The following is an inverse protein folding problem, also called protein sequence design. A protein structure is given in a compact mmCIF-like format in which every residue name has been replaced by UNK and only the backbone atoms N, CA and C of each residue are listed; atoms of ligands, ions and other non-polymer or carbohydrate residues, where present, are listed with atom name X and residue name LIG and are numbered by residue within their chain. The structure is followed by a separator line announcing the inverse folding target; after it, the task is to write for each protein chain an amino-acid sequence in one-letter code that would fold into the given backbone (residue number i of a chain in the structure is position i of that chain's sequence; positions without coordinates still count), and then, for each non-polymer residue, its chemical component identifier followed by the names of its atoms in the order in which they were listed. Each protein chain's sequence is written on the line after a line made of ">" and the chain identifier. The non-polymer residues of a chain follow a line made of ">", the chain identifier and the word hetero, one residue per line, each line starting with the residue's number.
data_IF_569814618045
#
_entry.id   IF_569814618045
#
_cell.length_a   1.000
_cell.length_b   1.000
_cell.length_c   1.000
_cell.angle_alpha   90.00
_cell.angle_beta   90.00
_cell.angle_gamma   90.00
#
_symmetry.space_group_name_H-M   'P 1'
#
loop_
_entity.id
_entity.type
_entity.pdbx_description
1 polymer ?
#
# COMPACT_ATOMS: atom_id res chain seq x y z
N UNK A 1 5.20 9.32 -40.82
CA UNK A 1 4.78 10.35 -40.57
C UNK A 1 3.41 10.78 -40.13
N UNK A 2 3.15 11.17 -38.93
CA UNK A 2 1.72 11.36 -38.43
C UNK A 2 1.55 12.82 -38.72
N UNK A 3 0.70 13.04 -39.03
CA UNK A 3 0.20 14.38 -40.11
C UNK A 3 -0.99 15.24 -38.78
N UNK A 4 -0.86 15.91 -37.59
CA UNK A 4 -1.69 16.06 -36.87
C UNK A 4 -2.96 16.68 -37.19
N UNK A 5 -4.07 16.11 -37.24
CA UNK A 5 -5.29 16.86 -37.69
C UNK A 5 -5.92 17.74 -36.80
N UNK A 6 -6.66 18.57 -37.62
CA UNK A 6 -7.65 20.03 -36.99
C UNK A 6 -8.62 19.32 -36.23
N UNK A 7 -8.51 19.76 -34.98
CA UNK A 7 -9.42 18.60 -33.83
C UNK A 7 -8.65 18.01 -32.83
N UNK A 8 -7.21 17.97 -32.96
CA UNK A 8 -6.43 17.36 -31.97
C UNK A 8 -5.99 17.96 -30.94
N UNK A 9 -6.09 16.97 -29.49
CA UNK A 9 -5.84 18.17 -28.50
C UNK A 9 -4.51 18.20 -28.12
N UNK A 10 -3.44 18.87 -28.54
CA UNK A 10 -2.28 19.28 -28.27
C UNK A 10 -2.06 19.87 -27.25
N UNK A 11 -1.40 18.73 -25.88
CA UNK A 11 -0.66 19.47 -24.93
C UNK A 11 0.44 20.32 -24.87
N UNK A 12 0.39 21.70 -25.41
CA UNK A 12 1.92 22.39 -25.44
C UNK A 12 2.59 22.49 -24.01
N UNK A 13 3.46 21.82 -23.90
CA UNK A 13 4.46 21.84 -22.07
C UNK A 13 5.33 22.77 -22.90
N UNK A 14 5.40 24.13 -21.54
CA UNK A 14 5.94 25.09 -21.83
C UNK A 14 7.59 24.60 -21.23
N UNK A 15 8.53 25.56 -21.92
CA UNK A 15 9.89 25.36 -21.84
C UNK A 15 10.77 24.96 -20.35
N UNK A 16 9.77 25.97 -19.45
CA UNK A 16 9.75 25.72 -18.14
C UNK A 16 8.91 24.36 -17.49
N UNK A 17 7.91 23.89 -17.54
CA UNK A 17 7.20 22.30 -17.15
C UNK A 17 8.33 21.26 -17.92
N UNK A 18 9.11 21.48 -19.03
CA UNK A 18 9.64 20.38 -19.51
C UNK A 18 11.27 20.18 -18.92
N UNK A 19 11.78 21.35 -18.55
CA UNK A 19 12.95 21.61 -18.21
C UNK A 19 12.46 21.05 -16.58
N UNK A 20 11.29 21.16 -15.57
CA UNK A 20 11.53 20.70 -14.39
C UNK A 20 10.72 18.72 -14.61
N UNK A 21 9.97 18.85 -15.45
CA UNK A 21 9.96 17.16 -15.83
C UNK A 21 10.78 16.22 -16.35
N UNK A 22 12.31 17.07 -17.03
CA UNK A 22 13.34 17.04 -17.49
C UNK A 22 14.23 16.81 -16.08
N UNK A 23 14.55 17.68 -15.10
CA UNK A 23 15.09 17.96 -13.78
C UNK A 23 14.91 16.51 -12.83
N UNK A 24 12.78 16.25 -12.54
CA UNK A 24 12.49 15.16 -12.19
C UNK A 24 13.04 13.51 -12.55
N UNK A 25 13.10 13.62 -14.11
CA UNK A 25 13.43 12.17 -14.66
C UNK A 25 14.85 12.09 -14.46
N UNK A 26 15.56 12.83 -13.72
CA UNK A 26 17.41 12.89 -14.17
C UNK A 26 17.31 12.28 -12.68
N UNK A 27 16.48 12.27 -11.98
CA UNK A 27 16.91 12.16 -10.57
C UNK A 27 16.07 10.81 -9.70
N UNK A 28 15.15 10.20 -10.41
CA UNK A 28 14.01 9.63 -10.61
C UNK A 28 14.87 8.30 -10.02
N UNK A 29 14.27 7.28 -8.60
CA UNK A 29 15.16 6.08 -8.60
C UNK A 29 13.83 5.26 -8.70
N UNK A 30 14.43 3.94 -9.67
CA UNK A 30 13.59 2.93 -10.16
C UNK A 30 13.90 1.70 -9.57
N UNK A 31 12.78 1.11 -8.95
CA UNK A 31 13.28 -0.41 -8.06
C UNK A 31 12.29 -1.65 -8.56
N UNK A 32 12.44 -2.91 -8.74
CA UNK A 32 12.11 -3.52 -9.35
C UNK A 32 10.44 -3.93 -8.81
N UNK A 33 9.06 -4.09 -9.44
CA UNK A 33 7.89 -3.71 -9.21
C UNK A 33 7.28 -2.55 -9.35
N UNK A 34 7.85 -1.29 -9.75
CA UNK A 34 7.68 -0.40 -10.06
C UNK A 34 6.78 0.07 -11.34
N UNK A 35 5.59 0.16 -11.20
CA UNK A 35 5.06 0.52 -12.56
C UNK A 35 5.23 1.54 -13.31
N UNK A 36 5.11 1.58 -14.21
CA UNK A 36 5.75 2.53 -15.25
C UNK A 36 5.14 2.69 -16.45
N UNK A 37 4.95 3.67 -17.14
CA UNK A 37 4.81 4.33 -18.57
C UNK A 37 5.58 4.91 -19.39
N UNK A 38 5.62 4.30 -20.78
CA UNK A 38 6.14 4.19 -22.19
C UNK A 38 6.21 4.28 -23.07
N UNK A 39 6.38 5.42 -23.95
CA UNK A 39 5.81 5.85 -25.10
C UNK A 39 7.07 5.22 -26.03
N UNK A 40 6.26 3.89 -26.78
CA UNK A 40 6.86 2.65 -27.31
C UNK A 40 6.03 2.95 -28.73
N UNK A 41 6.72 3.15 -30.02
CA UNK A 41 6.25 3.31 -31.60
C UNK A 41 4.96 4.07 -31.52
N UNK A 42 5.36 5.13 -30.80
CA UNK A 42 3.89 6.26 -31.07
C UNK A 42 2.86 5.66 -29.88
N UNK A 43 2.59 4.57 -28.89
CA UNK A 43 1.69 4.24 -28.25
C UNK A 43 2.10 4.16 -27.05
N UNK A 44 0.96 4.78 -25.94
CA UNK A 44 1.41 4.25 -24.39
C UNK A 44 1.44 2.80 -24.08
N UNK A 45 2.63 2.60 -23.29
CA UNK A 45 2.46 1.15 -22.97
C UNK A 45 2.70 1.12 -20.99
N UNK A 46 1.58 0.79 -20.13
CA UNK A 46 1.74 0.44 -19.53
C UNK A 46 2.60 -0.58 -19.00
N UNK A 47 3.72 -0.93 -17.85
CA UNK A 47 4.37 -2.05 -17.48
C UNK A 47 4.54 -2.26 -16.22
N UNK A 48 5.36 -3.47 -15.87
CA UNK A 48 6.47 -2.90 -14.39
C UNK A 48 7.74 -3.35 -14.54
N UNK A 49 8.38 -2.63 -13.92
CA UNK A 49 10.54 -2.70 -13.69
C UNK A 49 10.56 -4.29 -13.65
N UNK A 50 11.05 -5.08 -13.93
CA UNK A 50 11.20 -6.03 -13.45
C UNK A 50 12.95 -6.30 -12.81
N UNK A 51 13.70 -5.40 -14.03
CA UNK A 51 15.21 -5.75 -13.43
C UNK A 51 15.76 -4.31 -13.92
N UNK A 52 16.29 -3.99 -12.91
CA UNK A 52 17.01 -2.35 -13.03
C UNK A 52 18.61 -2.51 -13.48
N UNK A 53 19.21 -2.44 -14.51
CA UNK A 53 20.68 -3.10 -14.83
C UNK A 53 21.28 -1.54 -15.04
N UNK A 54 21.98 -1.65 -13.30
CA UNK A 54 22.80 -0.43 -13.82
C UNK A 54 24.27 -0.89 -14.67
N UNK A 55 24.46 0.21 -15.74
CA UNK A 55 25.95 -0.36 -16.55
C UNK A 55 26.75 0.70 -16.33
N UNK A 56 27.92 0.06 -15.76
CA UNK A 56 28.86 1.12 -15.28
C UNK A 56 29.43 1.88 -16.07
N UNK A 57 29.20 1.88 -17.32
CA UNK A 57 30.05 2.70 -18.29
C UNK A 57 29.10 3.80 -18.65
N UNK A 58 29.36 5.15 -18.22
CA UNK A 58 28.90 6.37 -18.58
C UNK A 58 27.32 6.66 -18.99
N UNK A 59 26.96 7.37 -17.85
CA UNK A 59 25.20 7.64 -17.90
C UNK A 59 24.29 7.03 -18.61
N UNK A 60 23.95 5.78 -18.80
CA UNK A 60 22.50 5.49 -19.30
C UNK A 60 22.38 4.31 -18.16
N UNK A 61 21.58 4.25 -16.91
CA UNK A 61 20.83 3.33 -16.29
C UNK A 61 19.78 3.00 -17.59
N UNK A 62 19.79 1.39 -17.68
CA UNK A 62 19.34 0.94 -18.42
C UNK A 62 18.16 0.29 -17.61
N UNK A 63 16.87 0.23 -18.08
CA UNK A 63 15.35 -0.39 -17.14
C UNK A 63 15.43 -1.85 -18.14
N UNK A 64 15.04 -2.57 -17.40
CA UNK A 64 14.09 -3.92 -18.23
C UNK A 64 12.92 -3.81 -17.56
N UNK A 65 11.87 -3.04 -18.60
CA UNK A 65 10.75 -3.35 -18.07
C UNK A 65 10.30 -4.52 -19.22
N UNK A 66 9.33 -5.07 -18.11
CA UNK A 66 7.94 -5.74 -18.55
C UNK A 66 6.80 -5.25 -19.05
N UNK A 67 6.58 -5.13 -20.14
CA UNK A 67 4.93 -4.85 -21.06
C UNK A 67 3.91 -5.33 -20.83
N UNK A 68 2.76 -5.15 -20.57
CA UNK A 68 1.38 -5.83 -20.10
C UNK A 68 0.95 -5.72 -21.33
N UNK A 69 1.59 -6.69 -22.64
CA UNK A 69 0.68 -6.67 -23.96
C UNK A 69 0.88 -8.25 -23.80
N UNK A 70 0.01 -9.13 -24.31
CA UNK A 70 0.20 -10.66 -25.01
C UNK A 70 0.61 -10.23 -26.33
N UNK A 71 1.20 -11.62 -26.38
CA UNK A 71 2.51 -12.11 -25.15
C UNK A 71 2.95 -11.30 -24.56
N UNK A 72 3.41 -11.30 -23.30
CA UNK A 72 4.14 -10.16 -22.37
C UNK A 72 5.65 -9.88 -23.03
N UNK A 73 6.13 -8.83 -23.59
CA UNK A 73 7.36 -8.46 -24.18
C UNK A 73 7.71 -8.02 -22.78
N UNK A 74 9.82 -8.08 -23.01
CA UNK A 74 10.34 -7.80 -22.54
C UNK A 74 11.53 -6.48 -22.98
N UNK A 75 11.47 -5.89 -22.82
CA UNK A 75 12.21 -4.64 -23.63
C UNK A 75 13.15 -3.41 -22.70
N UNK A 76 14.39 -3.33 -23.02
CA UNK A 76 15.53 -2.61 -22.51
C UNK A 76 14.85 -1.09 -23.07
N UNK A 77 14.21 -0.42 -21.71
CA UNK A 77 14.65 1.39 -22.00
C UNK A 77 16.00 1.72 -21.58
N UNK A 78 16.14 3.24 -21.64
CA UNK A 78 16.63 4.14 -21.05
C UNK A 78 16.10 4.64 -20.22
N UNK A 79 16.81 4.72 -18.58
CA UNK A 79 15.57 5.61 -17.72
C UNK A 79 15.05 6.88 -17.71
N UNK A 80 15.67 7.56 -18.91
CA UNK A 80 14.47 9.09 -19.24
C UNK A 80 13.31 8.59 -20.05
N UNK A 81 13.32 7.51 -21.15
CA UNK A 81 12.17 7.03 -21.87
C UNK A 81 10.79 6.75 -20.41
N UNK A 82 11.22 6.07 -19.44
CA UNK A 82 10.30 5.80 -18.62
C UNK A 82 10.13 6.36 -17.80
N UNK A 83 8.82 6.43 -17.50
CA UNK A 83 8.15 7.47 -16.54
C UNK A 83 7.27 6.57 -15.60
N UNK A 84 7.99 6.63 -13.95
CA UNK A 84 7.56 6.08 -12.88
C UNK A 84 5.91 6.54 -12.78
N UNK A 85 5.11 5.85 -12.47
CA UNK A 85 3.31 5.74 -12.03
C UNK A 85 3.50 5.85 -10.97
N UNK A 86 3.32 6.99 -9.82
CA UNK A 86 3.07 7.21 -8.38
C UNK A 86 1.87 6.59 -8.12
N UNK A 87 1.82 5.24 -7.34
CA UNK A 87 0.09 4.98 -6.93
C UNK A 87 0.15 5.37 -5.78
N UNK A 88 -1.41 4.98 -6.07
CA UNK A 88 -2.19 5.96 -4.47
C UNK A 88 -2.36 4.65 -3.82
N UNK A 89 -1.95 5.35 -2.32
CA UNK A 89 -2.44 4.35 -1.16
C UNK A 89 -3.57 4.15 -0.89
N UNK A 90 -4.43 3.26 -0.74
CA UNK A 90 -5.71 3.10 -0.34
C UNK A 90 -6.04 1.93 0.77
N UNK A 91 -6.44 2.01 1.70
CA UNK A 91 -6.92 1.21 2.66
C UNK A 91 -7.66 0.13 1.94
N UNK A 92 -7.42 -1.22 3.09
CA UNK A 92 -7.59 -2.58 2.48
C UNK A 92 -8.87 -2.35 1.78
N UNK A 93 -10.31 -2.35 3.01
CA UNK A 93 -11.26 -2.10 2.36
C UNK A 93 -11.54 -1.85 0.44
N UNK A 94 -10.90 -0.91 0.60
CA UNK A 94 -11.38 -0.02 -0.54
C UNK A 94 -10.81 -0.86 -1.62
N UNK A 95 -9.81 -1.81 -1.74
CA UNK A 95 -9.06 -2.28 -2.18
C UNK A 95 -9.53 -4.07 -2.73
N UNK A 96 -10.05 -4.39 -1.74
CA UNK A 96 -11.46 -5.49 -1.77
C UNK A 96 -12.22 -5.23 -2.16
N UNK A 97 -12.98 -3.83 -2.41
CA UNK A 97 -13.86 -3.36 -3.07
C UNK A 97 -13.80 -3.27 -4.72
N UNK A 98 -12.42 -2.56 -4.96
CA UNK A 98 -12.19 -2.72 -6.10
C UNK A 98 -12.05 -3.72 -6.61
N UNK A 99 -11.69 -4.78 -6.32
CA UNK A 99 -11.18 -6.28 -6.67
C UNK A 99 -12.39 -6.83 -6.87
N UNK A 100 -13.56 -6.82 -6.11
CA UNK A 100 -14.48 -7.34 -6.33
C UNK A 100 -15.50 -6.59 -7.14
N UNK A 101 -15.73 -5.30 -7.36
CA UNK A 101 -16.06 -4.61 -8.64
C UNK A 101 -15.48 -5.12 -10.00
N UNK A 102 -14.85 -5.16 -10.25
CA UNK A 102 -13.56 -5.75 -11.29
C UNK A 102 -14.02 -7.24 -11.74
N UNK A 103 -14.24 -7.99 -10.61
CA UNK A 103 -14.19 -9.19 -10.56
C UNK A 103 -15.91 -9.62 -11.52
N UNK A 104 -16.60 -8.55 -10.92
CA UNK A 104 -18.65 -8.91 -11.53
C UNK A 104 -18.15 -8.20 -12.49
N UNK A 105 -17.07 -7.31 -13.41
CA UNK A 105 -17.46 -6.65 -14.30
C UNK A 105 -18.12 -5.57 -14.60
N UNK A 106 -18.58 -4.86 -13.36
CA UNK A 106 -18.72 -3.61 -13.19
C UNK A 106 -17.74 -2.82 -13.38
N UNK A 107 -18.49 -1.46 -14.20
CA UNK A 107 -17.78 -0.14 -14.31
C UNK A 107 -17.36 0.90 -13.01
N UNK A 108 -16.27 1.93 -13.61
CA UNK A 108 -16.46 2.98 -12.19
C UNK A 108 -17.00 3.35 -12.14
N UNK A 109 -17.93 3.83 -12.83
CA UNK A 109 -19.37 5.03 -12.65
C UNK A 109 -20.21 4.04 -11.59
N UNK A 110 -20.31 3.17 -11.68
CA UNK A 110 -21.07 1.96 -10.48
C UNK A 110 -20.27 2.15 -9.21
N UNK A 111 -18.97 1.46 -9.11
CA UNK A 111 -18.03 1.60 -8.24
C UNK A 111 -17.63 2.52 -7.24
N UNK A 112 -17.71 3.51 -7.88
CA UNK A 112 -17.38 4.88 -6.90
C UNK A 112 -18.71 5.55 -6.50
N UNK A 113 -19.88 5.63 -7.05
CA UNK A 113 -20.93 5.90 -6.31
C UNK A 113 -21.61 5.46 -5.05
N UNK A 114 -21.08 6.27 -4.18
CA UNK A 114 -21.22 5.94 -3.26
C UNK A 114 -22.94 5.29 -2.16
N UNK A 115 -23.66 6.00 -3.57
CA UNK A 115 -25.07 5.40 -3.36
C UNK A 115 -25.53 3.82 -3.38
N UNK A 116 -24.52 3.29 -4.34
CA UNK A 116 -24.66 1.78 -4.54
C UNK A 116 -24.15 0.79 -3.67
N UNK A 117 -23.57 1.68 -2.56
CA UNK A 117 -23.43 0.81 -1.00
C UNK A 117 -24.66 1.15 -0.37
N UNK A 118 -25.76 0.09 -0.61
CA UNK A 118 -26.84 0.03 0.40
C UNK A 118 -26.63 -1.20 1.16
N UNK A 119 -27.16 -1.31 2.34
CA UNK A 119 -26.99 -2.75 2.87
C UNK A 119 -27.28 -3.84 2.60
N UNK A 120 -28.43 -3.87 1.13
CA UNK A 120 -28.69 -5.08 0.21
C UNK A 120 -26.82 -5.55 -0.07
N UNK A 121 -26.49 -3.96 -1.31
CA UNK A 121 -25.46 -4.59 -2.07
C UNK A 121 -24.25 -5.06 -1.49
N UNK A 122 -24.14 -3.59 0.25
CA UNK A 122 -22.88 -4.40 0.76
C UNK A 122 -23.23 -6.00 1.34
N UNK A 123 -24.07 -6.68 1.74
CA UNK A 123 -24.46 -7.70 1.74
C UNK A 123 -23.84 -8.89 0.81
N UNK A 124 -24.63 -8.61 -0.26
CA UNK A 124 -24.22 -9.48 -1.76
C UNK A 124 -23.29 -9.74 -1.73
N UNK A 125 -22.41 -8.11 -2.40
CA UNK A 125 -20.71 -8.24 -2.48
C UNK A 125 -20.01 -8.64 -1.66
N UNK A 126 -20.37 -9.00 -0.49
CA UNK A 126 -19.43 -8.94 0.79
C UNK A 126 -18.48 -7.79 1.39
N UNK A 127 -19.01 -6.29 0.93
CA UNK A 127 -18.26 -5.66 0.99
C UNK A 127 -18.21 -5.02 2.35
N UNK A 128 -17.36 -4.37 2.53
CA UNK A 128 -17.11 -3.48 4.12
C UNK A 128 -18.31 -1.92 3.93
N UNK A 129 -19.42 -1.81 4.98
CA UNK A 129 -20.00 -0.99 5.10
C UNK A 129 -19.41 0.69 5.43
N UNK A 130 -18.57 0.55 5.86
CA UNK A 130 -17.22 1.85 5.92
C UNK A 130 -17.13 2.37 4.62
N UNK A 131 -17.22 1.74 3.45
CA UNK A 131 -17.07 2.17 2.30
C UNK A 131 -18.46 3.44 1.49
N UNK A 132 -18.78 3.31 1.88
CA UNK A 132 -20.55 4.58 1.71
C UNK A 132 -19.58 5.97 2.28
N UNK A 133 -19.54 5.83 3.67
CA UNK A 133 -19.04 6.67 4.48
C UNK A 133 -17.24 7.11 3.59
N UNK A 134 -16.42 6.57 3.65
CA UNK A 134 -15.48 6.85 2.77
C UNK A 134 -15.45 7.89 1.58
N UNK A 135 -16.40 7.12 0.84
CA UNK A 135 -16.59 7.46 -0.44
C UNK A 135 -17.51 8.90 -0.62
N UNK A 136 -17.63 9.19 0.81
CA UNK A 136 -18.47 10.78 0.96
C UNK A 136 -17.68 11.82 0.61
N UNK A 137 -16.52 11.56 1.11
CA UNK A 137 -15.41 13.01 0.93
C UNK A 137 -15.07 12.59 -0.98
N UNK A 138 -14.98 13.89 -1.13
CA UNK A 138 -14.49 14.10 -2.79
C UNK A 138 -13.21 13.87 -2.91
N UNK A 139 -12.17 13.89 -1.85
CA UNK A 139 -10.70 13.77 -1.80
C UNK A 139 -10.54 11.78 -2.25
N UNK A 140 -11.50 11.17 -1.65
CA UNK A 140 -11.63 9.84 -1.60
C UNK A 140 -12.12 9.49 -3.04
N UNK A 141 -13.20 10.07 -3.51
CA UNK A 141 -13.04 9.58 -4.82
C UNK A 141 -12.18 9.56 -5.53
N UNK A 142 -11.35 10.57 -6.14
CA UNK A 142 -10.31 11.46 -6.55
C UNK A 142 -9.59 10.01 -6.08
N UNK A 143 -8.95 9.65 -4.81
CA UNK A 143 -8.18 8.45 -4.72
C UNK A 143 -8.46 7.47 -5.32
N UNK A 144 -10.25 6.86 -5.14
CA UNK A 144 -10.61 5.62 -5.61
C UNK A 144 -10.44 5.56 -7.28
N UNK A 145 -10.77 6.69 -8.12
CA UNK A 145 -10.48 6.92 -8.99
C UNK A 145 -9.44 6.36 -10.03
N UNK A 146 -8.07 7.02 -9.06
CA UNK A 146 -6.83 6.98 -9.13
C UNK A 146 -6.44 5.25 -9.38
N UNK A 147 -7.06 4.96 -8.32
CA UNK A 147 -6.27 3.69 -7.73
C UNK A 147 -7.10 2.24 -8.90
N UNK A 148 -8.21 2.46 -9.21
CA UNK A 148 -8.79 2.00 -10.19
C UNK A 148 -8.40 1.80 -11.54
N UNK A 149 -7.89 3.24 -11.86
CA UNK A 149 -6.96 3.56 -13.32
C UNK A 149 -5.97 3.26 -13.26
N UNK A 150 -4.76 3.55 -12.55
CA UNK A 150 -3.13 3.78 -12.53
C UNK A 150 -2.97 2.27 -11.60
N UNK A 151 -3.89 1.91 -10.84
CA UNK A 151 -3.43 0.41 -9.99
C UNK A 151 -3.77 1.13 -8.39
N UNK A 152 -3.10 0.72 -7.72
CA UNK A 152 -2.92 1.40 -6.17
C UNK A 152 -2.33 0.30 -5.16
N UNK A 153 -1.39 1.32 -3.88
CA UNK A 153 -0.56 -0.01 -3.24
C UNK A 153 -2.01 0.01 -2.06
N UNK A 154 -1.86 -0.99 -1.08
CA UNK A 154 -2.48 -1.53 -0.20
C UNK A 154 -1.92 -0.65 1.05
N UNK A 155 -3.03 0.60 1.63
CA UNK A 155 -2.14 1.04 2.86
C UNK A 155 -2.27 -0.18 3.81
N UNK A 156 -0.74 -0.37 4.76
CA UNK A 156 -0.88 -1.24 5.62
C UNK A 156 -1.29 -0.57 6.59
N UNK A 157 -2.34 -1.15 7.45
CA UNK A 157 -2.79 -0.93 8.57
C UNK A 157 -2.12 -0.71 10.00
N UNK A 158 -1.88 0.39 10.50
CA UNK A 158 -0.27 0.39 11.57
C UNK A 158 -0.90 -0.50 12.36
N UNK A 159 0.06 -1.31 12.83
CA UNK A 159 0.12 -2.07 14.26
C UNK A 159 0.98 -1.77 15.19
N UNK A 160 0.60 -2.07 16.09
CA UNK A 160 1.15 -1.83 17.83
C UNK A 160 1.40 -2.89 18.54
N UNK A 161 2.49 -2.87 19.44
CA UNK A 161 2.39 -3.74 20.27
C UNK A 161 2.17 -2.88 21.47
N UNK A 162 1.63 -3.48 22.17
CA UNK A 162 0.84 -2.78 23.73
C UNK A 162 1.76 -3.32 24.77
N UNK A 163 3.00 -2.45 25.16
CA UNK A 163 3.91 -2.83 26.09
C UNK A 163 4.03 -1.87 27.74
N UNK A 164 3.31 -3.07 28.24
CA UNK A 164 3.61 -3.04 29.54
C UNK A 164 4.26 -2.82 30.40
N UNK A 165 4.88 -2.11 31.38
CA UNK A 165 6.02 -1.92 31.92
C UNK A 165 5.42 -2.44 33.60
N UNK A 166 6.50 -3.47 33.76
CA UNK A 166 6.56 -4.03 34.81
C UNK A 166 7.49 -3.74 35.86
N UNK A 167 7.81 -3.59 37.02
CA UNK A 167 9.07 -3.45 38.06
C UNK A 167 9.21 -4.88 38.85
N UNK A 168 9.76 -5.74 38.76
CA UNK A 168 10.20 -6.93 39.50
C UNK A 168 11.37 -7.13 40.34
N UNK A 169 11.63 -7.13 41.15
CA UNK A 169 12.57 -7.47 42.06
C UNK A 169 13.53 -8.76 42.01
N UNK A 170 14.91 -8.14 41.33
CA UNK A 170 15.64 -9.40 41.11
C UNK A 170 16.29 -9.50 42.63
N UNK A 171 16.43 -11.21 42.96
CA UNK A 171 16.89 -11.46 43.95
C UNK A 171 18.16 -11.69 43.71
N UNK A 172 18.86 -11.77 43.11
CA UNK A 172 19.98 -12.15 42.61
C UNK A 172 20.92 -11.61 42.47
N UNK A 173 20.16 -10.14 42.21
CA UNK A 173 20.71 -8.69 41.67
C UNK A 173 20.54 -7.61 43.11
N UNK A 174 20.16 -8.09 43.94
CA UNK A 174 19.05 -7.49 44.62
C UNK A 174 18.54 -6.13 44.63
N UNK A 175 18.15 -5.85 43.44
CA UNK A 175 17.54 -4.67 42.79
C UNK A 175 15.85 -4.91 41.74
N UNK A 176 15.24 -3.69 42.00
CA UNK A 176 14.58 -3.34 41.58
C UNK A 176 14.96 -3.57 39.48
N UNK A 177 13.99 -4.71 38.78
CA UNK A 177 14.42 -4.41 37.15
C UNK A 177 12.78 -4.11 36.93
N UNK A 178 12.84 -3.39 36.07
CA UNK A 178 11.89 -3.15 35.02
C UNK A 178 11.44 -3.94 33.77
N UNK A 179 11.24 -4.75 33.94
CA UNK A 179 10.98 -5.66 32.69
C UNK A 179 9.73 -5.26 31.88
N UNK A 180 9.18 -5.61 30.55
CA UNK A 180 8.23 -5.39 29.34
C UNK A 180 7.71 -6.78 29.54
N UNK A 181 6.02 -6.30 29.34
CA UNK A 181 5.28 -7.68 29.16
C UNK A 181 4.31 -7.18 28.22
N UNK A 182 3.67 -7.89 27.01
CA UNK A 182 3.12 -7.76 26.20
C UNK A 182 1.21 -8.28 26.00
N UNK A 183 0.97 -7.38 25.50
CA UNK A 183 -0.37 -7.96 24.99
C UNK A 183 -0.82 -9.12 24.11
N UNK A 184 -1.39 -9.66 24.11
CA UNK A 184 -1.70 -10.70 23.08
C UNK A 184 -3.29 -11.30 23.06
N UNK A 185 -3.80 -11.08 21.77
CA UNK A 185 -5.29 -11.21 21.29
C UNK A 185 -5.28 -12.58 20.66
N UNK A 186 -6.00 -13.77 21.05
CA UNK A 186 -6.42 -14.97 20.18
C UNK A 186 -7.27 -14.27 19.25
N UNK A 187 -7.26 -14.19 17.41
CA UNK A 187 -8.38 -13.67 17.04
C UNK A 187 -9.24 -14.59 16.90
N UNK A 188 -9.17 -16.24 17.34
CA UNK A 188 -10.56 -16.60 17.50
C UNK A 188 -11.43 -17.04 18.30
N UNK A 189 -10.54 -17.01 19.73
CA UNK A 189 -11.37 -16.95 20.69
C UNK A 189 -11.81 -15.78 21.53
N UNK A 190 -11.05 -14.41 21.10
CA UNK A 190 -11.47 -13.13 21.81
C UNK A 190 -10.53 -13.16 22.80
N UNK A 191 -9.53 -14.31 23.05
CA UNK A 191 -9.42 -14.43 24.84
C UNK A 191 -7.93 -13.51 24.36
N UNK A 192 -7.62 -13.07 25.72
CA UNK A 192 -6.53 -11.81 25.86
C UNK A 192 -5.34 -12.00 27.21
N UNK A 193 -3.95 -12.19 26.58
CA UNK A 193 -3.14 -12.76 27.66
C UNK A 193 -1.89 -12.08 27.48
N UNK A 194 -1.68 -11.63 28.95
CA UNK A 194 -0.04 -10.94 28.74
C UNK A 194 1.18 -11.47 28.60
N UNK A 195 2.08 -11.24 27.99
CA UNK A 195 3.34 -12.22 26.99
C UNK A 195 4.57 -11.79 27.96
N UNK A 196 5.58 -12.29 28.50
CA UNK A 196 6.76 -11.72 28.55
C UNK A 196 7.92 -11.72 26.94
N UNK A 197 6.88 -12.01 25.61
CA UNK A 197 7.92 -12.16 24.80
C UNK A 197 7.08 -11.32 23.58
N UNK A 198 7.83 -10.41 22.88
CA UNK A 198 7.19 -9.71 21.88
C UNK A 198 6.88 -10.47 20.59
N UNK A 199 7.28 -11.90 20.35
CA UNK A 199 7.03 -12.83 19.29
C UNK A 199 6.16 -14.21 20.12
N UNK A 200 5.45 -14.45 19.25
CA UNK A 200 4.17 -15.51 19.27
C UNK A 200 5.04 -16.98 18.44
N UNK A 201 5.22 -17.84 18.91
CA UNK A 201 5.66 -18.78 18.62
C UNK A 201 4.94 -19.49 17.21
N UNK A 202 5.55 -20.25 16.54
CA UNK A 202 4.13 -20.86 14.81
C UNK A 202 3.10 -21.68 15.55
N UNK A 203 3.64 -22.66 16.48
CA UNK A 203 2.27 -23.60 17.04
C UNK A 203 0.90 -22.38 17.86
N UNK A 204 1.09 -21.68 18.24
CA UNK A 204 0.71 -20.42 18.99
C UNK A 204 -0.02 -19.45 18.01
N UNK A 205 0.79 -19.18 16.86
CA UNK A 205 -0.22 -18.35 15.16
C UNK A 205 -1.02 -19.11 14.75
N UNK A 206 -1.01 -20.64 14.56
CA UNK A 206 -1.91 -21.06 14.15
C UNK A 206 -3.44 -21.36 14.81
N UNK A 207 -2.74 -21.59 16.33
CA UNK A 207 -4.04 -21.05 17.73
C UNK A 207 -4.67 -20.03 18.10
N UNK A 208 -4.26 -19.18 16.60
CA UNK A 208 -4.81 -17.79 16.37
C UNK A 208 -3.69 -16.73 17.12
N UNK A 209 -3.14 -16.61 18.07
CA UNK A 209 -3.03 -15.59 18.95
C UNK A 209 -1.81 -15.01 18.03
N UNK A 210 -2.03 -13.48 18.75
CA UNK A 210 -1.11 -12.49 18.05
C UNK A 210 -0.94 -11.27 18.75
N UNK A 211 0.31 -10.99 18.44
CA UNK A 211 0.62 -9.81 19.28
C UNK A 211 1.38 -8.33 18.89
N UNK A 212 0.92 -8.40 17.21
CA UNK A 212 0.51 -7.16 16.86
C UNK A 212 -0.76 -6.94 16.58
N UNK A 213 -1.39 -5.64 16.93
CA UNK A 213 -2.81 -5.10 17.30
C UNK A 213 -3.02 -4.21 16.45
N UNK A 214 -4.12 -3.73 15.75
CA UNK A 214 -4.83 -2.68 15.44
C UNK A 214 -4.82 -1.67 16.54
N UNK A 215 -5.34 -0.48 16.34
CA UNK A 215 -5.81 0.28 17.13
C UNK A 215 -7.40 0.09 17.57
N UNK A 216 -8.46 -0.21 16.56
CA UNK A 216 -9.63 -0.99 16.90
C UNK A 216 -9.30 -2.54 18.13
N UNK A 217 -8.81 -2.99 17.73
CA UNK A 217 -8.52 -4.59 18.46
C UNK A 217 -7.18 -4.12 19.60
N UNK A 218 -7.00 -2.93 20.12
CA UNK A 218 -6.48 -2.40 21.19
C UNK A 218 -7.87 -1.84 21.85
N UNK A 219 -8.22 -1.14 21.10
CA UNK A 219 -9.70 -0.56 21.64
C UNK A 219 -10.84 -1.23 22.46
N UNK A 220 -10.86 -2.31 21.39
CA UNK A 220 -12.07 -3.27 21.83
C UNK A 220 -11.50 -3.82 22.85
N UNK A 221 -10.46 -4.26 23.16
CA UNK A 221 -10.33 -5.22 24.35
C UNK A 221 -10.60 -3.91 25.71
N UNK A 222 -10.08 -2.59 25.33
CA UNK A 222 -9.59 -1.97 26.79
C UNK A 222 -9.07 -0.50 26.08
N UNK A 223 -9.77 0.35 25.93
CA UNK A 223 -9.29 1.62 25.61
C UNK A 223 -7.55 1.95 26.41
N UNK A 224 -7.60 1.78 27.82
CA UNK A 224 -6.10 2.28 28.72
C UNK A 224 -4.98 1.30 28.19
N UNK A 225 -5.36 0.38 27.55
CA UNK A 225 -3.80 0.20 26.45
C UNK A 225 -3.84 0.44 25.37
N UNK A 226 -3.85 1.62 25.03
CA UNK A 226 -4.05 2.37 24.11
C UNK A 226 -2.88 3.43 24.55
N UNK A 227 -2.71 3.85 25.74
CA UNK A 227 -1.32 4.57 26.52
C UNK A 227 -0.39 4.09 26.49
N UNK A 228 -0.11 2.80 26.18
CA UNK A 228 0.93 1.98 26.29
C UNK A 228 1.88 1.17 24.69
N UNK A 229 0.71 1.74 23.59
CA UNK A 229 1.00 1.10 22.34
C UNK A 229 2.75 1.96 21.68
N UNK A 230 3.20 0.94 21.33
CA UNK A 230 4.41 1.25 20.65
C UNK A 230 4.26 0.90 19.09
N UNK A 231 4.05 1.30 18.01
CA UNK A 231 4.48 1.15 16.53
C UNK A 231 5.20 0.28 16.26
N UNK A 232 4.86 -0.84 15.42
CA UNK A 232 5.36 -1.92 15.32
C UNK A 232 6.98 -2.04 14.72
N UNK A 233 6.66 -0.64 13.34
CA UNK A 233 7.88 0.11 12.60
C UNK A 233 9.47 0.19 13.67
N UNK A 234 9.18 0.48 14.56
CA UNK A 234 10.27 1.33 16.00
C UNK A 234 10.49 0.39 16.14
N UNK A 235 10.13 -0.70 16.50
CA UNK A 235 10.79 -1.53 17.09
C UNK A 235 11.62 -2.64 16.45
N UNK A 236 10.69 -3.13 14.77
CA UNK A 236 11.84 -3.82 13.71
C UNK A 236 12.95 -2.59 13.35
N UNK A 237 13.04 -1.67 13.01
CA UNK A 237 14.42 -0.75 13.05
C UNK A 237 15.24 -1.20 13.56
N UNK A 238 15.64 -1.20 14.71
CA UNK A 238 16.10 -1.70 15.96
C UNK A 238 16.89 -3.33 16.11
N UNK A 239 16.72 -3.95 15.07
CA UNK A 239 17.12 -5.30 15.12
C UNK A 239 18.20 -5.30 13.67
#
# INVERSE_FOLDING_TARGET
>A
MNIIKKGDRVQTVTDTECNRAERRRKTMKFKKGDRVEVIWRSELHQGLVEEVIELTDELTDELMVKLAKTPAIYYLFKKNQVSKVELVKVPKFVADAIGTFKEKEYDLAVAIDYETYTDECVKELSLDKTMCGWLWETSNQELFARAWMDGYEIEKEPLYYVRLPLAYWDEDKAELEDIYRYLRLNVTSEETEISGRTTVSEWQKADGWRTQLTEKQIKDIDEAYWAFRVPVEDLEETK
#
